data_IF_562906979059
#
_entry.id   IF_562906979059
#
_cell.length_a   1.000
_cell.length_b   1.000
_cell.length_c   1.000
_cell.angle_alpha   90.00
_cell.angle_beta   90.00
_cell.angle_gamma   90.00
#
_symmetry.space_group_name_H-M   'P 1'
#
loop_
_entity.id
_entity.type
_entity.pdbx_description
1 polymer ?
#
# COMPACT_ATOMS: atom_id res chain seq x y z
N UNK A 1 -29.03 58.37 -13.83
CA UNK A 1 -28.18 57.97 -12.24
C UNK A 1 -28.90 56.23 -11.66
N UNK A 2 -30.19 56.72 -12.00
CA UNK A 2 -31.00 54.95 -11.28
C UNK A 2 -30.67 54.17 -12.70
N UNK A 3 -30.86 53.90 -13.72
CA UNK A 3 -30.31 52.78 -14.07
C UNK A 3 -28.70 52.19 -14.30
N UNK A 4 -27.97 53.00 -13.71
CA UNK A 4 -26.63 52.68 -13.81
C UNK A 4 -26.69 52.04 -12.47
N UNK A 5 -27.53 52.36 -11.42
CA UNK A 5 -27.79 51.56 -9.86
C UNK A 5 -28.09 50.37 -10.15
N UNK A 6 -28.97 50.05 -10.76
CA UNK A 6 -29.56 48.90 -11.03
C UNK A 6 -28.96 47.68 -12.09
N UNK A 7 -28.01 48.36 -12.49
CA UNK A 7 -26.91 47.74 -13.42
C UNK A 7 -25.93 46.96 -12.41
N UNK A 8 -25.16 48.15 -11.96
CA UNK A 8 -24.82 47.47 -10.78
C UNK A 8 -25.48 46.48 -9.64
N UNK A 9 -26.37 46.76 -9.14
CA UNK A 9 -26.79 45.67 -8.40
C UNK A 9 -26.90 44.60 -9.01
N UNK A 10 -27.12 44.11 -10.17
CA UNK A 10 -27.90 43.12 -11.21
C UNK A 10 -26.34 42.21 -11.40
N UNK A 11 -24.74 43.21 -11.78
CA UNK A 11 -23.59 42.57 -11.26
C UNK A 11 -23.03 42.43 -10.20
N UNK A 12 -23.74 42.75 -8.85
CA UNK A 12 -23.35 42.22 -7.88
C UNK A 12 -24.35 40.65 -7.64
N UNK A 13 -25.20 40.46 -7.58
CA UNK A 13 -26.47 39.53 -7.74
C UNK A 13 -25.57 38.32 -8.77
N UNK A 14 -24.82 38.79 -9.82
CA UNK A 14 -23.90 37.90 -10.58
C UNK A 14 -23.66 37.33 -10.15
N UNK A 15 -21.86 38.17 -9.76
CA UNK A 15 -21.51 38.03 -8.94
C UNK A 15 -21.57 36.82 -7.59
N UNK A 16 -22.41 37.33 -6.89
CA UNK A 16 -22.52 36.80 -5.28
C UNK A 16 -23.05 35.50 -5.99
N UNK A 17 -24.04 35.07 -6.82
CA UNK A 17 -24.32 33.99 -7.42
C UNK A 17 -23.35 32.99 -8.11
N UNK A 18 -22.16 33.17 -8.47
CA UNK A 18 -20.83 32.74 -9.12
C UNK A 18 -19.96 32.54 -7.67
N UNK A 19 -19.78 32.95 -6.84
CA UNK A 19 -19.77 32.87 -5.65
C UNK A 19 -19.76 31.53 -4.71
N UNK A 20 -21.23 32.04 -4.61
CA UNK A 20 -22.27 30.46 -4.23
C UNK A 20 -22.27 29.66 -5.14
N UNK A 21 -21.79 29.41 -6.00
CA UNK A 21 -21.93 28.27 -7.06
C UNK A 21 -20.47 27.91 -6.89
N UNK A 22 -19.51 28.11 -7.09
CA UNK A 22 -18.06 27.91 -6.51
C UNK A 22 -17.85 27.79 -4.87
N UNK A 23 -18.08 28.14 -3.97
CA UNK A 23 -18.13 27.69 -2.59
C UNK A 23 -19.13 26.33 -2.39
N UNK A 24 -19.95 25.73 -3.30
CA UNK A 24 -21.21 24.66 -3.44
C UNK A 24 -19.89 23.84 -3.92
N UNK A 25 -18.97 23.85 -4.95
CA UNK A 25 -18.07 23.12 -5.55
C UNK A 25 -17.08 22.70 -4.87
N UNK A 26 -16.41 23.79 -4.30
CA UNK A 26 -15.74 23.90 -3.35
C UNK A 26 -15.67 22.80 -2.06
N UNK A 27 -16.96 22.97 -1.50
CA UNK A 27 -17.29 22.50 -0.33
C UNK A 27 -17.77 20.29 -1.54
N UNK A 28 -18.05 20.14 -2.02
CA UNK A 28 -18.14 18.75 -3.20
C UNK A 28 -16.55 18.35 -2.80
N UNK A 29 -15.78 19.08 -3.72
CA UNK A 29 -14.79 18.55 -3.67
C UNK A 29 -13.94 18.21 -2.33
N UNK A 30 -14.08 19.21 -1.27
CA UNK A 30 -13.62 18.75 0.06
C UNK A 30 -13.82 17.49 0.38
N UNK A 31 -15.65 17.06 0.28
CA UNK A 31 -16.43 15.93 0.87
C UNK A 31 -16.21 14.92 -0.04
N UNK A 32 -15.32 15.03 -1.23
CA UNK A 32 -15.04 14.01 -2.20
C UNK A 32 -13.72 13.56 -1.76
N UNK A 33 -12.55 14.17 -1.30
CA UNK A 33 -11.32 14.00 -1.21
C UNK A 33 -11.28 13.55 0.47
N UNK A 34 -12.44 14.00 1.03
CA UNK A 34 -12.17 13.25 3.01
C UNK A 34 -12.73 11.73 2.57
N UNK A 35 -13.54 11.46 1.91
CA UNK A 35 -14.10 10.03 1.75
C UNK A 35 -12.79 9.67 0.89
N UNK A 36 -12.28 9.88 -0.13
CA UNK A 36 -11.14 9.13 -0.79
C UNK A 36 -9.73 8.94 0.63
N UNK A 37 -9.71 10.08 1.30
CA UNK A 37 -8.94 9.83 2.07
C UNK A 37 -9.33 8.84 3.47
N UNK A 38 -10.58 8.67 3.61
CA UNK A 38 -10.86 7.59 4.63
C UNK A 38 -11.01 6.18 3.95
N UNK A 39 -11.13 6.11 2.37
CA UNK A 39 -10.63 4.78 1.57
C UNK A 39 -9.32 4.40 2.06
N UNK A 40 -8.59 5.62 1.52
CA UNK A 40 -6.91 5.29 2.03
C UNK A 40 -6.48 4.61 3.15
N UNK A 41 -6.59 5.47 4.15
CA UNK A 41 -6.72 4.66 5.74
C UNK A 41 -7.07 3.37 5.81
N UNK A 42 -7.98 2.47 5.41
CA UNK A 42 -8.34 1.20 5.36
C UNK A 42 -7.29 0.88 4.18
N UNK A 43 -6.61 1.26 3.58
CA UNK A 43 -5.84 0.49 2.85
C UNK A 43 -4.46 0.55 2.73
N UNK A 44 -3.96 1.70 4.24
CA UNK A 44 -2.63 1.86 3.97
C UNK A 44 -1.89 0.81 4.91
N UNK A 45 -3.13 0.03 5.89
CA UNK A 45 -3.06 -1.27 6.83
C UNK A 45 -2.97 -2.30 5.59
N UNK A 46 -3.00 -2.51 4.77
CA UNK A 46 -2.95 -3.48 3.29
C UNK A 46 -1.42 -3.01 2.23
N UNK A 47 -1.42 -1.98 2.37
CA UNK A 47 -0.14 -1.49 2.02
C UNK A 47 1.07 -2.44 2.85
N UNK A 48 1.16 -3.04 3.35
CA UNK A 48 1.76 -4.15 4.28
C UNK A 48 1.68 -5.16 4.81
N UNK A 49 0.52 -6.06 4.59
CA UNK A 49 0.18 -7.33 5.54
C UNK A 49 1.17 -7.98 5.59
N UNK A 50 2.95 -8.29 4.93
CA UNK A 50 3.68 -8.55 5.18
C UNK A 50 4.28 -7.89 6.86
N UNK A 51 4.02 -6.90 6.99
CA UNK A 51 4.68 -6.21 7.74
C UNK A 51 3.76 -6.61 9.28
N UNK A 52 2.22 -6.86 8.48
CA UNK A 52 1.36 -7.37 10.04
C UNK A 52 1.67 -8.56 10.30
N UNK A 53 1.80 -9.48 9.45
CA UNK A 53 1.77 -10.96 9.87
C UNK A 53 2.02 -11.36 10.91
N UNK A 54 2.01 -12.00 12.12
CA UNK A 54 2.40 -12.35 13.23
C UNK A 54 3.85 -13.64 12.28
N UNK A 55 4.89 -13.63 13.02
CA UNK A 55 6.21 -14.09 12.73
C UNK A 55 6.10 -16.01 12.44
N UNK A 56 5.38 -16.54 13.64
CA UNK A 56 4.93 -17.83 13.50
C UNK A 56 3.91 -18.18 11.83
N UNK A 57 3.17 -17.07 11.35
CA UNK A 57 2.03 -17.48 10.23
C UNK A 57 3.06 -17.06 9.47
N UNK A 58 4.70 -16.55 9.49
CA UNK A 58 5.22 -16.40 8.19
C UNK A 58 6.39 -17.21 7.89
N UNK A 59 6.79 -17.71 9.34
CA UNK A 59 7.40 -19.30 9.35
C UNK A 59 7.07 -20.26 9.15
N UNK A 60 5.56 -20.61 9.35
CA UNK A 60 5.01 -21.51 8.88
C UNK A 60 4.74 -21.40 7.33
N UNK A 61 4.64 -20.41 6.46
CA UNK A 61 4.76 -20.33 5.04
C UNK A 61 6.26 -20.83 4.69
N UNK A 62 7.11 -20.25 5.33
CA UNK A 62 8.58 -20.65 5.19
C UNK A 62 8.61 -22.58 5.12
N UNK A 63 8.01 -22.57 6.17
CA UNK A 63 8.42 -24.10 6.44
C UNK A 63 7.72 -25.07 5.28
N UNK A 64 6.85 -24.44 4.47
CA UNK A 64 5.77 -25.19 3.77
C UNK A 64 6.96 -25.08 1.91
N UNK A 65 7.09 -23.94 2.15
CA UNK A 65 7.38 -23.56 0.31
C UNK A 65 9.47 -23.85 0.64
N UNK A 66 9.90 -23.86 1.60
CA UNK A 66 11.36 -24.53 1.85
C UNK A 66 11.56 -26.15 2.24
N UNK A 67 10.72 -26.74 0.84
CA UNK A 67 11.05 -27.96 0.67
C UNK A 67 12.71 -28.61 0.97
N UNK A 68 13.58 -28.11 -0.34
CA UNK A 68 14.66 -28.45 -0.48
C UNK A 68 16.02 -27.57 -1.25
N UNK A 69 16.76 -27.07 -0.59
CA UNK A 69 17.96 -26.32 -1.12
C UNK A 69 18.70 -26.76 -2.12
N UNK A 70 18.92 -26.50 -3.33
CA UNK A 70 20.05 -27.34 -4.56
C UNK A 70 20.57 -26.40 -4.42
N UNK A 71 21.80 -26.60 -3.96
CA UNK A 71 22.95 -25.53 -3.76
C UNK A 71 23.81 -25.17 -4.62
N UNK A 72 23.93 -26.51 -5.47
CA UNK A 72 24.82 -26.45 -7.18
C UNK A 72 23.45 -25.54 -7.69
N UNK A 73 23.02 -25.62 -7.66
CA UNK A 73 21.51 -24.63 -8.89
C UNK A 73 22.15 -23.33 -8.89
N UNK A 74 21.73 -23.02 -10.20
CA UNK A 74 21.81 -21.51 -10.81
C UNK A 74 21.37 -20.78 -10.62
N UNK A 75 19.74 -21.40 -10.00
CA UNK A 75 18.57 -21.16 -10.10
C UNK A 75 17.93 -21.44 -8.73
N UNK A 76 17.81 -19.32 -8.31
CA UNK A 76 17.39 -18.91 -7.15
C UNK A 76 16.33 -19.91 -6.66
N UNK A 77 15.24 -19.79 -8.06
CA UNK A 77 13.95 -21.09 -7.01
C UNK A 77 14.17 -22.32 -6.80
N UNK A 78 15.20 -22.92 -6.89
CA UNK A 78 15.63 -23.92 -6.48
C UNK A 78 16.39 -23.97 -5.09
N UNK A 79 16.54 -22.66 -4.18
CA UNK A 79 16.97 -22.34 -3.24
C UNK A 79 16.39 -21.72 -2.66
N UNK A 80 14.93 -22.20 -2.02
CA UNK A 80 13.74 -21.48 -1.64
C UNK A 80 14.20 -20.81 -0.04
N UNK A 81 14.82 -21.25 0.39
CA UNK A 81 15.71 -20.36 2.22
C UNK A 81 16.13 -19.18 1.69
N UNK A 82 17.27 -19.37 0.82
CA UNK A 82 18.04 -18.20 -0.08
C UNK A 82 16.86 -17.66 -0.41
N UNK A 83 16.35 -17.48 -1.52
CA UNK A 83 15.52 -16.52 -2.27
C UNK A 83 14.44 -16.02 -1.35
N UNK A 84 14.16 -16.50 -0.48
CA UNK A 84 12.96 -16.23 1.04
C UNK A 84 14.08 -15.04 2.08
N UNK A 85 14.77 -15.17 1.80
CA UNK A 85 16.24 -14.24 2.53
C UNK A 85 16.76 -13.12 1.97
N UNK A 86 15.86 -13.55 0.42
CA UNK A 86 16.19 -12.04 -0.52
C UNK A 86 15.37 -11.28 -0.68
N UNK A 87 14.02 -11.12 0.15
CA UNK A 87 12.83 -10.64 -0.27
C UNK A 87 12.83 -8.88 0.62
N UNK A 88 13.60 -9.37 1.75
CA UNK A 88 13.42 -7.90 2.89
C UNK A 88 14.22 -8.06 4.10
N UNK A 89 14.41 -7.22 5.06
CA UNK A 89 15.05 -7.39 6.23
C UNK A 89 14.22 -8.49 7.37
N UNK A 90 13.11 -8.38 7.14
CA UNK A 90 12.13 -9.16 8.09
C UNK A 90 12.32 -10.59 8.09
N UNK A 91 11.90 -10.79 6.68
CA UNK A 91 12.16 -11.72 6.04
C UNK A 91 13.87 -12.35 6.24
N UNK A 92 14.63 -12.41 6.00
CA UNK A 92 16.04 -12.22 6.60
C UNK A 92 16.14 -12.80 7.74
N UNK A 93 15.53 -11.98 8.80
CA UNK A 93 15.55 -12.05 9.89
C UNK A 93 14.81 -13.83 10.60
N UNK A 94 13.87 -13.28 10.06
CA UNK A 94 13.29 -14.88 10.43
C UNK A 94 13.70 -15.91 9.75
N UNK A 95 14.10 -15.87 8.72
CA UNK A 95 14.80 -17.08 7.74
C UNK A 95 15.92 -17.90 8.73
N UNK A 96 16.47 -16.80 9.28
CA UNK A 96 17.78 -16.68 9.66
C UNK A 96 18.25 -17.19 11.35
N UNK A 97 16.68 -17.25 11.86
CA UNK A 97 16.24 -17.88 13.21
C UNK A 97 15.85 -18.74 13.19
N UNK A 98 15.83 -19.60 12.04
CA UNK A 98 15.04 -20.82 11.86
C UNK A 98 15.88 -21.71 11.32
N UNK A 99 16.58 -22.50 11.66
CA UNK A 99 17.84 -23.13 11.23
C UNK A 99 17.18 -24.56 10.32
N UNK A 100 15.82 -24.95 10.90
CA UNK A 100 15.01 -25.67 10.08
C UNK A 100 14.66 -25.41 8.25
N UNK A 101 14.96 -24.56 7.93
CA UNK A 101 14.90 -24.01 6.54
C UNK A 101 16.01 -24.45 6.15
N UNK A 102 17.29 -24.06 6.50
CA UNK A 102 18.37 -24.20 6.15
C UNK A 102 19.09 -26.07 6.56
N UNK A 103 18.16 -26.63 6.65
CA UNK A 103 18.90 -27.81 7.24
C UNK A 103 18.34 -28.82 5.97
N UNK A 104 17.99 -28.64 4.95
CA UNK A 104 16.82 -29.46 3.80
C UNK A 104 17.74 -28.90 2.78
N UNK A 105 19.33 -29.52 2.42
CA UNK A 105 19.69 -29.35 1.65
C UNK A 105 20.37 -30.40 0.68
N UNK A 106 19.79 -30.38 -0.77
CA UNK A 106 20.93 -31.04 -1.68
C UNK A 106 21.99 -30.46 -2.42
N UNK A 107 22.92 -31.17 -2.60
CA UNK A 107 24.64 -31.04 -3.45
C UNK A 107 23.96 -32.10 -4.48
N UNK A 108 23.97 -31.59 -5.41
CA UNK A 108 23.87 -32.53 -6.72
C UNK A 108 25.70 -32.77 -7.63
N UNK A 109 26.43 -33.52 -7.27
CA UNK A 109 27.69 -33.28 -8.16
C UNK A 109 27.86 -33.33 -9.32
#
# INVERSE_FOLDING_TARGET
ISRVLADVDKDLDDCDSEISRLQSHIIFLQNHRQRLEEYRGCWEPLRSPIRRQPNEIILRVFDLVCDMNELTSKKLQKMPALAISGVCFRWRALATSCPKLWSRISIQI
#
